data_IF_406995004964
#
_entry.id   IF_406995004964
#
_cell.length_a   1.000
_cell.length_b   1.000
_cell.length_c   1.000
_cell.angle_alpha   90.00
_cell.angle_beta   90.00
_cell.angle_gamma   90.00
#
_symmetry.space_group_name_H-M   'P 1'
#
loop_
_entity.id
_entity.type
_entity.pdbx_description
1 polymer ?
#
# COMPACT_ATOMS: atom_id res chain seq x y z
N UNK A 1 10.97 24.00 2.87
CA UNK A 1 9.58 23.06 3.11
C UNK A 1 8.69 23.57 4.10
N UNK A 2 9.00 24.54 4.91
CA UNK A 2 7.68 25.31 6.11
C UNK A 2 8.34 24.04 7.40
N UNK A 3 8.40 23.04 7.22
CA UNK A 3 8.60 22.21 8.39
C UNK A 3 10.30 23.10 9.27
N UNK A 4 10.76 23.77 9.14
CA UNK A 4 12.02 24.39 10.12
C UNK A 4 11.57 24.65 11.74
N UNK A 5 10.30 24.52 12.01
CA UNK A 5 10.12 24.31 13.48
C UNK A 5 9.38 23.14 13.98
N UNK A 6 9.49 22.08 13.12
CA UNK A 6 8.78 20.99 13.36
C UNK A 6 9.43 19.98 14.67
N UNK A 7 9.40 19.65 15.38
CA UNK A 7 9.74 19.15 16.87
C UNK A 7 9.59 17.70 16.62
N UNK A 8 8.73 16.83 15.83
CA UNK A 8 8.55 15.67 16.41
C UNK A 8 7.26 15.40 14.59
N UNK A 9 8.22 14.67 13.53
CA UNK A 9 7.40 14.62 12.45
C UNK A 9 7.04 12.96 12.69
N UNK A 10 5.72 12.68 12.63
CA UNK A 10 4.87 11.14 12.42
C UNK A 10 4.48 11.16 11.38
N UNK A 11 4.17 9.42 10.94
CA UNK A 11 3.32 9.25 9.73
C UNK A 11 2.80 8.04 10.59
N UNK A 12 0.80 7.59 10.09
CA UNK A 12 0.21 6.80 11.09
C UNK A 12 -0.70 6.46 10.03
N UNK A 13 -1.54 5.48 10.31
CA UNK A 13 -2.76 4.84 9.32
C UNK A 13 -2.55 4.24 8.13
N UNK A 14 -1.86 4.48 7.27
CA UNK A 14 -1.14 3.84 6.15
C UNK A 14 0.11 3.61 6.04
N UNK A 15 0.37 2.51 5.33
CA UNK A 15 1.80 2.63 5.03
C UNK A 15 2.66 3.41 4.38
N UNK A 16 3.77 3.70 4.51
CA UNK A 16 4.58 5.07 4.12
C UNK A 16 5.55 4.44 3.07
N UNK A 17 5.74 4.81 1.60
CA UNK A 17 6.90 4.54 0.85
C UNK A 17 7.91 4.38 1.53
N UNK A 18 9.02 3.55 1.59
CA UNK A 18 10.43 3.28 2.00
C UNK A 18 11.17 4.71 0.96
N UNK A 19 11.01 5.00 -0.18
CA UNK A 19 11.59 6.39 -0.80
C UNK A 19 11.01 7.30 -0.19
N UNK A 20 10.00 7.54 0.11
CA UNK A 20 9.29 9.10 0.94
C UNK A 20 10.18 9.18 2.29
N UNK A 21 10.14 8.05 2.93
CA UNK A 21 11.02 7.93 4.33
C UNK A 21 12.44 8.36 4.08
N UNK A 22 12.95 7.91 3.04
CA UNK A 22 14.83 8.32 2.53
C UNK A 22 14.63 9.68 2.25
N UNK A 23 13.81 10.14 1.86
CA UNK A 23 13.78 11.38 1.00
C UNK A 23 13.57 12.80 2.08
N UNK A 24 12.83 11.99 3.39
CA UNK A 24 12.71 13.42 4.07
C UNK A 24 13.91 13.10 5.22
N UNK A 25 14.86 12.28 5.48
CA UNK A 25 15.63 11.67 5.97
C UNK A 25 16.99 12.21 5.31
N UNK A 26 17.06 12.59 4.14
CA UNK A 26 18.07 12.87 3.13
C UNK A 26 18.19 14.69 3.60
N UNK A 27 17.47 14.95 4.25
CA UNK A 27 17.04 16.57 4.56
C UNK A 27 17.26 16.52 6.24
N UNK A 28 18.03 15.54 6.86
CA UNK A 28 18.23 15.30 8.26
C UNK A 28 16.24 15.30 9.32
N UNK A 29 15.16 15.24 8.15
CA UNK A 29 13.75 15.34 9.07
C UNK A 29 13.14 13.33 8.95
N UNK A 30 13.86 12.36 9.99
CA UNK A 30 13.24 11.99 10.57
C UNK A 30 11.69 11.70 10.54
N UNK A 31 10.88 10.89 9.99
CA UNK A 31 9.62 10.32 9.92
C UNK A 31 9.32 9.38 10.80
N UNK A 32 8.92 9.44 11.88
CA UNK A 32 8.64 8.34 13.04
C UNK A 32 7.49 7.60 12.62
N UNK A 33 7.61 6.28 11.99
CA UNK A 33 6.37 5.66 12.06
C UNK A 33 5.32 5.08 13.14
N UNK A 34 4.15 5.42 13.21
CA UNK A 34 3.76 4.46 14.05
C UNK A 34 2.62 3.74 13.95
N UNK A 35 2.17 2.38 14.66
CA UNK A 35 0.99 1.42 13.77
C UNK A 35 -0.01 1.33 15.16
N UNK A 36 -0.97 1.29 14.92
CA UNK A 36 -1.92 1.02 15.87
C UNK A 36 -3.73 0.69 14.89
N UNK A 37 -4.61 0.36 15.78
CA UNK A 37 -6.14 0.80 15.34
C UNK A 37 -6.89 1.35 16.48
N UNK A 38 -8.06 1.10 15.59
CA UNK A 38 -9.09 1.53 16.95
C UNK A 38 -9.30 0.50 17.83
N UNK A 39 -9.74 -0.54 17.48
CA UNK A 39 -9.52 -2.00 18.57
C UNK A 39 -8.29 -1.89 19.57
N UNK A 40 -7.71 -0.72 19.36
CA UNK A 40 -6.31 -0.91 20.13
C UNK A 40 -5.93 0.33 21.01
N UNK A 41 -7.52 1.69 20.37
CA UNK A 41 -7.52 2.95 20.95
C UNK A 41 -6.45 3.27 20.64
N UNK A 42 -5.31 3.24 19.56
CA UNK A 42 -4.75 4.06 18.87
C UNK A 42 -3.12 3.53 18.91
N UNK A 43 -2.02 3.66 19.48
CA UNK A 43 -0.82 2.97 18.77
C UNK A 43 -0.44 1.73 19.88
N UNK A 44 0.20 0.88 18.90
CA UNK A 44 0.74 -0.57 19.72
C UNK A 44 2.20 -0.17 19.47
N UNK A 45 3.00 0.15 18.51
CA UNK A 45 4.13 0.23 18.54
C UNK A 45 4.33 1.97 17.78
N UNK A 46 5.35 2.22 18.15
CA UNK A 46 6.32 3.83 18.30
C UNK A 46 7.28 3.81 17.87
N UNK A 47 7.78 4.24 16.50
CA UNK A 47 9.08 4.85 16.31
C UNK A 47 9.08 6.03 17.54
N UNK A 48 10.15 6.31 17.87
CA UNK A 48 10.99 7.66 18.43
C UNK A 48 12.22 8.39 18.38
N UNK A 49 12.76 9.31 18.69
CA UNK A 49 14.07 9.71 18.55
C UNK A 49 15.04 9.14 19.14
N UNK A 50 16.19 8.70 18.47
CA UNK A 50 17.22 7.84 19.00
C UNK A 50 16.83 6.11 19.06
N UNK A 51 15.38 5.97 18.54
CA UNK A 51 14.56 4.44 18.33
C UNK A 51 13.92 4.18 17.49
N UNK A 52 14.34 4.28 15.86
CA UNK A 52 13.77 4.56 15.05
C UNK A 52 14.46 3.31 14.09
N UNK A 53 14.39 2.58 13.19
CA UNK A 53 14.72 2.01 11.55
C UNK A 53 14.04 2.51 10.76
N UNK A 54 14.49 2.75 9.75
CA UNK A 54 13.41 3.38 8.58
C UNK A 54 12.65 1.90 7.96
N UNK A 55 11.49 1.79 7.22
CA UNK A 55 10.53 1.21 7.52
C UNK A 55 9.82 0.38 8.28
N UNK A 56 10.29 0.74 9.70
CA UNK A 56 9.71 -0.16 10.75
C UNK A 56 8.58 0.84 11.59
N UNK A 57 7.70 0.05 12.03
CA UNK A 57 6.70 0.93 12.63
C UNK A 57 6.78 0.84 14.35
N UNK A 58 8.05 0.82 14.49
CA UNK A 58 8.85 0.93 15.88
C UNK A 58 8.66 -0.25 16.65
N UNK A 59 9.02 0.53 18.28
CA UNK A 59 9.05 -1.16 19.22
C UNK A 59 7.49 -0.89 20.15
N UNK A 60 7.38 -2.03 20.52
CA UNK A 60 6.12 -1.90 21.48
C UNK A 60 6.18 -0.97 22.73
N UNK A 61 5.03 -0.17 23.22
CA UNK A 61 4.87 0.41 24.08
C UNK A 61 4.60 -0.25 25.01
N UNK A 62 5.19 0.68 26.10
CA UNK A 62 5.09 0.33 27.54
C UNK A 62 3.83 -0.18 28.18
N UNK A 63 3.40 -1.75 28.37
CA UNK A 63 2.20 -1.83 28.91
C UNK A 63 1.60 -2.75 28.10
N UNK A 64 2.29 -2.98 27.04
CA UNK A 64 1.29 -3.67 25.80
C UNK A 64 2.30 -4.25 25.33
N UNK A 65 1.72 -6.09 25.19
CA UNK A 65 2.45 -6.73 24.44
C UNK A 65 1.66 -6.79 22.88
N UNK A 66 2.80 -7.91 22.13
CA UNK A 66 3.27 -8.39 20.85
C UNK A 66 3.37 -9.20 20.64
N UNK A 67 3.24 -9.96 19.51
CA UNK A 67 3.53 -11.42 19.25
C UNK A 67 3.32 -11.81 17.62
N UNK A 68 3.65 -12.30 17.10
CA UNK A 68 3.59 -12.84 15.62
C UNK A 68 3.09 -14.21 15.42
N UNK A 69 1.72 -14.64 15.23
CA UNK A 69 1.04 -15.59 15.51
C UNK A 69 1.61 -16.47 13.99
N UNK A 70 1.86 -17.97 14.07
CA UNK A 70 1.70 -18.92 13.13
C UNK A 70 2.86 -18.14 11.86
N UNK A 71 4.20 -17.14 12.34
CA UNK A 71 5.01 -16.78 11.60
C UNK A 71 5.76 -18.16 10.43
N UNK A 72 5.76 -17.50 9.43
CA UNK A 72 6.61 -18.15 8.25
C UNK A 72 7.76 -18.42 8.15
N UNK A 73 8.62 -18.86 7.29
CA UNK A 73 9.83 -19.44 6.95
C UNK A 73 10.98 -17.49 6.87
N UNK A 74 9.55 -16.46 7.14
CA UNK A 74 10.63 -15.58 6.58
C UNK A 74 10.13 -14.62 7.71
N UNK A 75 9.83 -15.75 9.10
CA UNK A 75 9.13 -14.46 10.57
C UNK A 75 7.54 -13.94 10.14
N UNK A 76 7.24 -13.35 9.00
CA UNK A 76 6.16 -13.31 8.34
C UNK A 76 4.64 -13.76 9.61
N UNK A 77 4.29 -13.69 9.99
CA UNK A 77 3.06 -13.77 10.88
C UNK A 77 1.90 -12.89 10.90
N UNK A 78 0.88 -13.76 11.39
CA UNK A 78 -0.33 -12.46 11.70
C UNK A 78 0.39 -11.27 13.02
N UNK A 79 0.00 -10.21 13.62
CA UNK A 79 0.61 -9.08 14.35
C UNK A 79 -0.53 -9.35 15.31
N UNK A 80 -0.59 -9.65 16.69
CA UNK A 80 -1.33 -9.67 17.60
C UNK A 80 -1.17 -8.88 18.94
N UNK A 81 -1.94 -8.10 19.18
CA UNK A 81 -1.47 -7.44 20.54
C UNK A 81 -2.45 -7.92 21.97
N UNK A 82 -2.03 -7.79 23.00
CA UNK A 82 -2.68 -7.34 24.47
C UNK A 82 -2.39 -6.10 25.38
N UNK A 83 -3.20 -5.94 25.85
CA UNK A 83 -3.06 -4.71 26.60
C UNK A 83 -4.09 -4.21 26.82
N UNK A 84 -4.22 -3.71 28.16
CA UNK A 84 -5.38 -2.32 28.53
C UNK A 84 -5.71 -1.32 27.51
N UNK A 85 -5.37 -1.14 26.82
CA UNK A 85 -5.81 -0.46 25.41
C UNK A 85 -6.44 -1.04 24.47
N UNK A 86 -6.51 -2.30 24.47
CA UNK A 86 -7.57 -3.28 23.86
C UNK A 86 -8.90 -2.96 23.95
N UNK A 87 -9.82 -2.70 23.20
CA UNK A 87 -11.39 -1.99 23.41
C UNK A 87 -11.73 -3.51 24.31
N UNK A 88 -12.98 -3.50 24.63
CA UNK A 88 -14.04 -4.17 25.00
C UNK A 88 -14.50 -5.12 24.31
N UNK A 89 -14.37 -5.00 23.15
CA UNK A 89 -15.18 -5.34 21.92
C UNK A 89 -16.06 -4.12 21.41
N UNK A 90 -16.96 -5.10 20.10
CA UNK A 90 -17.57 -4.07 19.16
C UNK A 90 -19.31 -4.24 19.99
N UNK A 91 -19.41 -3.11 19.27
CA UNK A 91 -21.34 -3.00 20.04
C UNK A 91 -22.21 -3.54 19.24
N UNK A 92 -22.73 -4.62 20.59
CA UNK A 92 -23.95 -5.18 20.10
C UNK A 92 -23.44 -6.45 19.06
N UNK A 93 -22.14 -7.05 18.54
CA UNK A 93 -21.56 -7.76 18.11
C UNK A 93 -20.23 -9.00 18.92
N UNK A 94 -21.28 -9.57 19.10
CA UNK A 94 -20.53 -10.61 20.37
C UNK A 94 -19.74 -11.07 19.62
N UNK A 95 -20.21 -11.96 18.56
CA UNK A 95 -19.51 -13.08 17.47
C UNK A 95 -18.28 -12.43 17.04
N UNK A 96 -18.51 -10.94 16.36
CA UNK A 96 -17.04 -10.64 15.67
C UNK A 96 -15.99 -9.95 17.18
N UNK A 97 -16.85 -9.69 18.65
CA UNK A 97 -15.44 -9.59 19.48
C UNK A 97 -14.87 -10.92 19.79
N UNK A 98 -15.18 -11.92 19.44
CA UNK A 98 -15.15 -13.27 20.30
C UNK A 98 -13.60 -13.77 18.59
N UNK A 99 -14.21 -13.54 17.52
CA UNK A 99 -13.49 -13.59 16.35
C UNK A 99 -11.75 -12.61 16.46
N UNK A 100 -12.32 -11.43 16.75
CA UNK A 100 -11.22 -10.15 17.06
C UNK A 100 -10.54 -10.55 18.04
N UNK A 101 -10.76 -10.74 19.50
CA UNK A 101 -10.11 -11.12 20.95
C UNK A 101 -10.19 -13.18 21.28
N UNK A 102 -9.08 -13.35 21.32
CA UNK A 102 -8.98 -15.25 21.61
C UNK A 102 -9.41 -15.18 23.42
N UNK A 103 -8.80 -16.04 23.12
CA UNK A 103 -9.44 -16.78 24.68
C UNK A 103 -8.54 -15.97 25.99
N UNK A 104 -6.83 -15.99 25.25
CA UNK A 104 -6.00 -15.88 25.67
C UNK A 104 -5.97 -13.63 26.09
N UNK A 105 -6.87 -13.61 25.51
CA UNK A 105 -6.79 -11.88 25.32
C UNK A 105 -6.14 -11.08 24.45
N UNK A 106 -5.63 -11.84 23.27
CA UNK A 106 -4.98 -11.74 22.20
C UNK A 106 -6.02 -10.30 20.94
N UNK A 107 -5.51 -9.37 20.63
CA UNK A 107 -6.11 -9.16 19.99
C UNK A 107 -5.65 -9.40 18.23
N UNK A 108 -6.56 -9.92 17.28
CA UNK A 108 -6.37 -10.47 16.01
C UNK A 108 -6.53 -9.00 15.30
N UNK A 109 -4.65 -8.58 14.57
CA UNK A 109 -4.83 -7.19 13.73
C UNK A 109 -5.54 -7.22 12.62
N UNK A 110 -5.54 -8.48 12.01
CA UNK A 110 -5.46 -8.77 10.68
C UNK A 110 -4.58 -8.92 10.03
N UNK A 111 -3.53 -7.95 10.19
CA UNK A 111 -2.60 -7.26 9.15
C UNK A 111 -1.10 -8.67 9.79
N UNK A 112 -0.04 -8.62 8.84
CA UNK A 112 1.17 -9.21 8.20
C UNK A 112 2.06 -8.82 8.89
N UNK A 113 2.97 -9.10 9.75
CA UNK A 113 4.07 -8.48 9.73
C UNK A 113 5.08 -9.21 10.58
N UNK A 114 6.26 -9.14 10.87
CA UNK A 114 7.82 -9.46 11.32
C UNK A 114 8.30 -8.65 12.51
N UNK A 115 9.06 -9.20 13.72
CA UNK A 115 9.60 -8.46 14.53
C UNK A 115 11.12 -8.76 14.32
N UNK A 116 12.10 -7.67 14.29
CA UNK A 116 13.53 -8.24 13.96
C UNK A 116 14.51 -8.22 15.65
N UNK A 117 15.15 -9.36 15.53
CA UNK A 117 16.15 -9.52 16.65
C UNK A 117 16.33 -7.97 17.52
N UNK A 118 15.98 -7.42 17.91
CA UNK A 118 15.94 -5.58 17.97
C UNK A 118 14.98 -5.25 18.76
N UNK A 119 13.29 -6.07 18.61
CA UNK A 119 12.59 -5.89 19.14
C UNK A 119 11.47 -4.60 17.84
N UNK A 120 12.31 -4.52 16.61
CA UNK A 120 11.33 -3.61 15.67
C UNK A 120 10.28 -4.20 14.82
N UNK A 121 9.24 -3.81 14.65
CA UNK A 121 7.78 -4.28 14.21
C UNK A 121 7.93 -3.42 12.81
N UNK A 122 8.12 -4.77 11.53
CA UNK A 122 7.68 -4.40 10.24
C UNK A 122 6.46 -4.63 10.02
N UNK A 123 5.40 -3.98 9.05
CA UNK A 123 3.93 -4.55 8.83
C UNK A 123 4.39 -4.66 7.37
N UNK A 124 4.11 -5.99 6.63
CA UNK A 124 4.35 -6.69 5.52
C UNK A 124 2.85 -7.15 4.60
N UNK A 125 1.73 -6.73 5.41
CA UNK A 125 0.78 -7.06 4.30
C UNK A 125 -0.35 -6.78 5.40
N UNK A 126 -2.03 -7.50 4.78
CA UNK A 126 -2.91 -7.41 5.31
C UNK A 126 -3.79 -8.49 5.05
N UNK A 127 -4.11 -9.72 6.45
CA UNK A 127 -4.62 -11.05 5.40
C UNK A 127 -5.92 -11.11 4.68
N UNK A 128 -6.54 -10.20 4.41
CA UNK A 128 -8.34 -10.13 3.87
C UNK A 128 -7.67 -9.75 2.31
N UNK A 129 -6.29 -9.08 2.01
CA UNK A 129 -5.35 -8.42 1.01
C UNK A 129 -4.49 -8.98 0.09
N UNK A 130 -4.08 -10.16 0.82
CA UNK A 130 -3.30 -10.93 0.22
C UNK A 130 -3.64 -11.63 -0.68
N UNK A 131 -3.29 -12.02 -1.75
CA UNK A 131 -3.57 -12.70 -3.15
C UNK A 131 -2.94 -14.03 -3.14
N UNK A 132 -3.92 -14.80 -3.20
CA UNK A 132 -3.54 -16.21 -3.51
C UNK A 132 -3.87 -16.90 -4.92
N UNK A 133 -3.05 -16.73 -5.51
CA UNK A 133 -2.82 -17.32 -6.65
C UNK A 133 -2.98 -18.89 -7.25
N UNK A 134 -3.73 -19.10 -8.38
CA UNK A 134 -3.67 -20.45 -8.73
C UNK A 134 -3.02 -21.57 -8.04
N UNK A 135 -1.55 -21.07 -8.29
CA UNK A 135 -0.68 -22.39 -7.63
C UNK A 135 -0.78 -22.56 -5.88
N UNK A 136 -0.89 -21.72 -5.12
CA UNK A 136 -1.13 -21.75 -3.85
C UNK A 136 0.01 -20.39 -3.84
N UNK A 137 0.20 -19.80 -3.50
CA UNK A 137 1.61 -18.70 -3.33
C UNK A 137 0.75 -17.43 -3.07
N UNK A 138 1.15 -17.25 -1.69
CA UNK A 138 0.44 -15.81 -0.70
C UNK A 138 1.66 -14.79 -1.33
N UNK A 139 0.59 -13.38 -1.83
CA UNK A 139 1.58 -12.54 -2.63
C UNK A 139 0.49 -11.41 -1.74
N UNK A 140 1.87 -10.29 -1.10
CA UNK A 140 1.64 -9.26 -0.58
C UNK A 140 1.43 -8.22 -1.69
N UNK A 141 0.10 -7.56 -1.78
CA UNK A 141 0.62 -6.79 -2.77
C UNK A 141 1.17 -5.18 -3.00
N UNK A 142 0.97 -4.94 -1.86
CA UNK A 142 1.47 -2.90 -1.30
C UNK A 142 2.69 -3.16 -1.42
N UNK A 143 3.87 -4.11 -1.32
CA UNK A 143 5.35 -3.91 -1.65
C UNK A 143 5.64 -3.96 -2.70
N UNK A 144 4.86 -4.34 -3.60
CA UNK A 144 4.69 -4.60 -5.31
C UNK A 144 4.35 -3.41 -5.98
N UNK A 145 2.66 -2.64 -5.45
CA UNK A 145 2.91 -1.55 -5.86
C UNK A 145 3.64 -0.18 -5.62
N UNK A 146 4.09 -0.46 -4.48
CA UNK A 146 5.15 0.85 -4.23
C UNK A 146 6.63 0.75 -5.16
N UNK A 147 6.87 -0.77 -5.40
CA UNK A 147 8.29 -0.98 -6.16
C UNK A 147 8.00 -0.03 -7.42
N UNK A 148 6.52 -0.21 -8.17
CA UNK A 148 6.18 0.32 -9.18
C UNK A 148 5.87 1.55 -9.16
N UNK A 149 5.26 2.11 -8.12
CA UNK A 149 5.13 3.55 -8.01
C UNK A 149 6.94 4.06 -7.58
N UNK A 150 7.29 3.85 -7.29
CA UNK A 150 9.02 4.44 -7.39
C UNK A 150 9.64 4.26 -8.46
N UNK A 151 9.54 3.14 -9.26
CA UNK A 151 9.82 2.77 -10.65
C UNK A 151 9.33 3.76 -11.71
N UNK A 152 8.09 4.61 -11.43
CA UNK A 152 7.25 5.35 -12.62
C UNK A 152 6.85 6.04 -11.99
N UNK A 153 7.54 7.72 -11.93
CA UNK A 153 6.96 8.47 -11.82
C UNK A 153 5.87 8.94 -12.37
N UNK A 154 5.59 8.80 -13.64
CA UNK A 154 4.43 9.00 -14.17
C UNK A 154 2.72 8.65 -13.64
N UNK A 155 2.84 7.79 -12.15
CA UNK A 155 1.84 6.63 -11.97
C UNK A 155 1.50 7.42 -10.85
N UNK A 156 -0.01 7.65 -10.84
CA UNK A 156 -0.54 7.82 -9.16
C UNK A 156 -0.46 7.04 -8.25
N UNK A 157 -0.95 5.95 -8.68
CA UNK A 157 -1.93 4.59 -8.60
C UNK A 157 -1.27 3.46 -9.01
N UNK A 158 -0.85 2.25 -8.24
CA UNK A 158 -0.84 1.11 -8.94
C UNK A 158 -1.62 -0.41 -7.92
N UNK A 159 -2.50 -0.86 -8.55
CA UNK A 159 -3.46 -1.57 -7.81
C UNK A 159 -3.28 -3.16 -8.09
N UNK A 160 -2.05 -3.96 -7.96
CA UNK A 160 -2.52 -5.14 -7.83
C UNK A 160 -3.09 -6.21 -7.85
N UNK A 161 -3.21 -7.19 -8.57
CA UNK A 161 -4.65 -7.92 -8.87
C UNK A 161 -3.91 -9.09 -8.98
N UNK A 162 -5.18 -10.25 -8.93
CA UNK A 162 -4.46 -11.89 -9.15
C UNK A 162 -4.94 -12.58 -8.33
N UNK A 163 -5.94 -12.48 -7.17
CA UNK A 163 -6.50 -14.01 -6.71
C UNK A 163 -7.11 -14.78 -7.08
N UNK A 164 -6.83 -15.65 -7.09
CA UNK A 164 -7.46 -17.10 -7.41
C UNK A 164 -6.76 -16.87 -9.35
N UNK A 165 -6.00 -16.01 -9.67
CA UNK A 165 -5.72 -16.08 -10.97
C UNK A 165 -4.56 -17.25 -11.18
N UNK A 166 -4.01 -16.85 -12.60
CA UNK A 166 -2.25 -17.57 -13.04
C UNK A 166 -1.24 -17.00 -12.65
N UNK A 167 -1.81 -15.68 -12.86
CA UNK A 167 -0.49 -14.68 -12.74
C UNK A 167 -1.13 -13.71 -12.29
N UNK A 168 0.11 -12.68 -11.64
CA UNK A 168 -0.52 -11.03 -11.12
C UNK A 168 -0.50 -10.07 -12.29
N UNK A 169 -1.20 -9.32 -12.22
CA UNK A 169 -1.48 -8.37 -12.95
C UNK A 169 -1.55 -6.91 -12.44
N UNK A 170 -1.95 -5.72 -13.34
CA UNK A 170 -1.91 -4.93 -12.12
C UNK A 170 -2.87 -3.15 -13.03
N UNK A 171 -3.65 -2.66 -12.44
CA UNK A 171 -4.06 -1.39 -12.65
C UNK A 171 -3.06 -0.48 -12.50
N UNK A 172 -3.05 0.16 -13.24
CA UNK A 172 -2.01 1.90 -12.82
C UNK A 172 -3.24 3.05 -13.41
N UNK A 173 -3.00 4.18 -12.49
CA UNK A 173 -3.35 5.42 -12.83
C UNK A 173 -2.05 6.26 -13.07
N UNK A 174 -2.39 7.20 -14.61
CA UNK A 174 -1.84 8.28 -14.70
C UNK A 174 -1.82 9.38 -13.71
N UNK A 175 -0.95 9.98 -12.89
CA UNK A 175 -0.96 11.97 -12.93
C UNK A 175 -1.73 12.46 -13.58
N UNK A 176 -2.52 13.22 -13.06
CA UNK A 176 -3.62 14.28 -13.51
C UNK A 176 -3.38 15.32 -12.40
N UNK A 177 -4.05 16.73 -12.62
CA UNK A 177 -4.39 17.61 -12.03
C UNK A 177 -5.59 17.63 -11.47
N UNK A 178 -6.21 18.03 -10.19
CA UNK A 178 -6.96 17.65 -9.58
C UNK A 178 -7.57 19.21 -9.67
N UNK A 179 -8.83 19.08 -8.93
CA UNK A 179 -9.76 20.12 -9.06
C UNK A 179 -10.00 20.88 -7.40
N UNK A 180 -10.68 21.76 -7.31
CA UNK A 180 -10.61 22.34 -6.01
C UNK A 180 -10.73 21.79 -4.95
N UNK A 181 -11.42 20.86 -5.18
CA UNK A 181 -12.72 19.31 -4.41
C UNK A 181 -11.60 17.99 -4.26
N UNK A 182 -10.09 18.37 -4.70
CA UNK A 182 -9.33 17.30 -4.93
C UNK A 182 -9.82 16.19 -6.04
N UNK A 183 -10.77 16.49 -6.79
CA UNK A 183 -11.37 15.42 -8.05
C UNK A 183 -10.63 15.35 -9.02
N UNK A 184 -10.35 14.01 -9.73
CA UNK A 184 -9.15 14.31 -10.64
C UNK A 184 -9.51 14.14 -12.04
N UNK A 185 -8.67 15.50 -13.23
CA UNK A 185 -8.97 16.55 -14.05
C UNK A 185 -8.53 15.20 -15.38
N UNK A 186 -9.04 15.58 -16.08
CA UNK A 186 -8.25 14.82 -17.65
C UNK A 186 -6.75 15.06 -17.77
N UNK A 187 -6.19 16.22 -17.37
CA UNK A 187 -4.95 16.80 -18.04
C UNK A 187 -4.32 16.10 -16.81
N UNK A 188 -2.73 16.15 -17.40
CA UNK A 188 -1.90 15.68 -16.68
C UNK A 188 -0.99 16.61 -16.23
N UNK A 189 -0.28 16.32 -14.92
CA UNK A 189 0.39 17.12 -13.58
C UNK A 189 1.68 17.53 -14.25
N UNK A 190 2.36 18.20 -13.83
CA UNK A 190 3.68 19.02 -14.17
C UNK A 190 4.37 17.79 -14.24
N UNK A 191 4.67 17.01 -13.19
CA UNK A 191 5.69 15.63 -13.51
C UNK A 191 5.58 14.78 -14.29
N UNK A 192 4.10 14.44 -14.38
CA UNK A 192 3.57 13.32 -15.99
C UNK A 192 4.28 14.43 -16.69
N UNK A 193 3.95 14.97 -17.82
CA UNK A 193 4.05 15.87 -18.73
C UNK A 193 6.13 16.15 -18.72
N UNK A 194 6.56 16.05 -17.66
CA UNK A 194 8.04 16.62 -18.10
C UNK A 194 8.32 15.06 -18.22
N UNK A 195 7.86 13.91 -17.80
CA UNK A 195 7.80 12.47 -18.17
C UNK A 195 7.89 12.38 -19.58
N UNK A 196 6.91 12.57 -20.22
CA UNK A 196 5.87 12.33 -21.10
C UNK A 196 7.09 13.60 -22.54
N UNK A 197 7.86 14.70 -21.75
CA UNK A 197 8.47 15.29 -22.96
C UNK A 197 9.67 14.21 -22.75
N UNK A 198 10.26 13.81 -21.64
CA UNK A 198 11.72 12.79 -22.02
C UNK A 198 11.41 12.06 -22.79
N UNK A 199 10.37 11.39 -22.86
CA UNK A 199 10.01 9.94 -23.87
C UNK A 199 9.14 10.41 -25.19
N UNK A 200 9.75 12.01 -25.15
CA UNK A 200 8.74 12.17 -26.85
C UNK A 200 7.59 12.31 -26.74
N UNK A 201 6.52 12.36 -25.72
CA UNK A 201 5.14 12.36 -26.54
C UNK A 201 4.99 13.18 -25.82
N UNK A 202 3.85 13.46 -26.72
CA UNK A 202 2.47 15.01 -27.36
C UNK A 202 1.86 15.01 -26.30
N UNK A 203 1.08 14.06 -25.44
CA UNK A 203 -0.13 13.38 -24.78
C UNK A 203 -0.27 14.90 -23.99
N UNK A 204 -1.23 15.66 -23.92
CA UNK A 204 -1.16 16.36 -22.47
C UNK A 204 -2.77 16.05 -21.45
N UNK A 205 -3.13 14.77 -22.15
CA UNK A 205 -4.43 14.33 -21.40
C UNK A 205 -4.51 13.10 -20.99
N UNK A 206 -5.03 12.50 -19.58
CA UNK A 206 -4.81 10.98 -19.85
C UNK A 206 -5.71 10.27 -20.57
N UNK A 207 -7.00 10.26 -21.41
CA UNK A 207 -7.24 10.03 -22.34
C UNK A 207 -6.10 10.02 -23.80
N UNK A 208 -5.52 10.84 -23.99
CA UNK A 208 -4.23 10.82 -24.90
C UNK A 208 -3.25 9.93 -24.34
N UNK A 209 -2.76 9.73 -23.30
CA UNK A 209 -1.56 8.99 -23.08
C UNK A 209 -2.19 7.32 -22.99
N UNK A 210 -2.93 7.04 -22.61
CA UNK A 210 -3.54 5.64 -22.61
C UNK A 210 -3.12 4.85 -23.76
N UNK A 211 -3.56 5.94 -25.03
CA UNK A 211 -3.49 5.70 -26.03
C UNK A 211 -2.31 5.78 -27.04
N UNK A 212 -1.16 6.11 -26.16
CA UNK A 212 -0.01 6.58 -27.19
C UNK A 212 1.10 5.48 -26.55
N UNK A 213 1.48 4.91 -27.52
CA UNK A 213 2.07 3.67 -27.28
C UNK A 213 3.56 3.68 -26.29
N UNK A 214 4.12 4.87 -26.78
CA UNK A 214 4.98 5.15 -26.04
C UNK A 214 5.27 5.58 -24.62
N UNK A 215 4.21 5.93 -23.77
CA UNK A 215 3.74 5.57 -21.77
C UNK A 215 3.27 4.57 -22.23
N UNK A 216 2.70 3.59 -23.10
CA UNK A 216 2.17 2.13 -22.50
C UNK A 216 4.01 1.18 -22.51
N UNK A 217 5.04 1.65 -23.70
CA UNK A 217 6.52 1.23 -23.35
C UNK A 217 7.06 2.02 -22.18
N UNK A 218 6.92 2.82 -21.65
CA UNK A 218 7.64 3.52 -20.38
C UNK A 218 6.89 2.86 -19.24
N UNK A 219 5.60 2.71 -19.17
CA UNK A 219 4.74 2.19 -18.04
C UNK A 219 5.55 0.69 -17.62
N UNK A 220 5.52 -0.13 -19.11
CA UNK A 220 6.13 -1.44 -19.32
C UNK A 220 7.36 -2.03 -18.60
N UNK A 221 7.68 -0.56 -19.43
CA UNK A 221 9.91 -0.63 -18.85
C UNK A 221 10.27 -0.13 -17.04
N UNK A 222 9.02 0.62 -16.27
CA UNK A 222 9.43 0.82 -15.14
C UNK A 222 8.86 -0.77 -14.25
N UNK A 223 7.52 -1.45 -15.22
CA UNK A 223 7.18 -2.40 -14.46
C UNK A 223 8.35 -3.72 -14.19
N UNK A 224 8.87 -3.51 -15.75
CA UNK A 224 9.57 -4.48 -15.83
C UNK A 224 10.91 -4.58 -14.42
N UNK A 225 11.35 -3.35 -14.45
CA UNK A 225 12.40 -2.74 -13.47
C UNK A 225 12.36 -3.23 -11.98
N UNK A 226 10.77 -2.99 -11.53
CA UNK A 226 9.90 -3.13 -10.28
C UNK A 226 9.99 -4.36 -10.17
N UNK A 227 9.92 -5.53 -11.23
CA UNK A 227 9.63 -7.27 -11.13
C UNK A 227 11.15 -7.46 -10.91
N UNK A 228 12.52 -6.66 -10.99
CA UNK A 228 13.24 -7.66 -10.72
C UNK A 228 13.96 -7.67 -9.30
N UNK A 229 13.10 -6.53 -8.26
CA UNK A 229 13.19 -6.71 -6.76
C UNK A 229 11.94 -7.46 -6.41
N UNK A 230 11.12 -8.00 -7.59
CA UNK A 230 10.24 -9.41 -6.58
C UNK A 230 10.79 -10.58 -6.39
N UNK A 231 10.15 -11.00 -5.35
CA UNK A 231 10.55 -11.89 -4.27
C UNK A 231 10.34 -13.37 -4.87
N UNK A 232 9.59 -13.43 -6.27
CA UNK A 232 9.42 -14.72 -6.54
C UNK A 232 8.62 -14.87 -8.12
N UNK A 233 9.21 -15.64 -8.85
CA UNK A 233 7.95 -15.53 -10.23
C UNK A 233 7.16 -15.19 -10.17
N UNK A 234 5.93 -15.84 -9.04
CA UNK A 234 4.79 -15.52 -8.99
C UNK A 234 4.24 -13.69 -8.34
N UNK A 235 5.02 -13.46 -8.06
CA UNK A 235 4.99 -11.99 -7.71
C UNK A 235 5.30 -10.84 -8.82
N UNK A 236 5.62 -11.32 -9.96
CA UNK A 236 5.78 -10.39 -10.77
C UNK A 236 4.67 -10.06 -11.89
N UNK A 237 4.67 -9.11 -11.68
CA UNK A 237 3.27 -8.05 -12.58
C UNK A 237 3.57 -8.74 -14.26
N UNK A 238 2.55 -9.15 -14.92
CA UNK A 238 2.42 -9.94 -16.37
C UNK A 238 1.79 -8.65 -17.09
N UNK A 239 0.88 -8.80 -16.54
CA UNK A 239 0.14 -7.67 -17.89
C UNK A 239 -0.44 -6.50 -16.76
N UNK A 240 -0.60 -5.41 -17.13
CA UNK A 240 -0.99 -4.19 -16.78
C UNK A 240 -2.34 -3.30 -17.95
N UNK A 241 -3.19 -2.74 -16.90
CA UNK A 241 -4.18 -1.44 -18.08
C UNK A 241 -3.94 -0.49 -17.63
N UNK A 242 -4.00 0.57 -17.89
CA UNK A 242 -4.03 2.04 -17.59
C UNK A 242 -5.64 2.41 -17.53
N UNK A 243 -6.31 2.73 -16.37
CA UNK A 243 -7.48 2.88 -15.75
C UNK A 243 -7.77 4.57 -16.63
N UNK A 244 -9.49 4.80 -16.79
CA UNK A 244 -9.61 6.19 -17.99
C UNK A 244 -9.15 7.37 -16.77
N UNK A 245 -9.74 7.21 -15.35
CA UNK A 245 -9.90 8.60 -14.06
C UNK A 245 -9.03 8.07 -12.82
N UNK A 246 -8.56 8.66 -12.57
CA UNK A 246 -7.39 8.49 -11.10
C UNK A 246 -8.45 8.07 -10.20
N UNK A 247 -7.97 7.75 -8.98
CA UNK A 247 -8.44 7.12 -7.93
C UNK A 247 -9.07 8.30 -7.14
N UNK A 248 -10.17 8.25 -6.23
CA UNK A 248 -10.76 9.67 -5.69
C UNK A 248 -11.56 9.30 -4.58
N UNK A 249 -11.89 10.15 -3.57
CA UNK A 249 -13.13 10.00 -2.82
C UNK A 249 -14.28 9.76 -3.27
N UNK A 250 -14.64 10.58 -4.61
CA UNK A 250 -15.81 11.24 -5.07
C UNK A 250 -16.42 10.13 -5.82
N UNK A 251 -15.49 9.78 -6.70
CA UNK A 251 -15.40 7.87 -7.34
C UNK A 251 -15.49 6.76 -6.75
N UNK A 252 -15.33 7.21 -5.62
CA UNK A 252 -15.89 5.96 -4.03
C UNK A 252 -14.64 4.61 -4.27
N UNK A 253 -13.71 4.93 -4.84
CA UNK A 253 -12.22 4.10 -4.96
C UNK A 253 -11.59 4.48 -3.46
N UNK A 254 -11.22 5.66 -3.21
CA UNK A 254 -10.90 5.76 -1.99
C UNK A 254 -11.45 5.93 -0.62
N UNK A 255 -11.03 5.49 0.65
CA UNK A 255 -11.51 5.83 1.85
C UNK A 255 -11.25 7.32 2.06
N UNK A 256 -11.86 8.07 3.22
CA UNK A 256 -11.76 9.32 3.46
C UNK A 256 -10.42 9.93 3.62
N UNK A 257 -9.47 8.80 3.94
CA UNK A 257 -8.33 8.39 4.86
C UNK A 257 -7.15 7.96 3.57
N UNK A 258 -7.93 8.25 2.28
CA UNK A 258 -7.09 7.92 1.29
C UNK A 258 -6.69 6.65 1.07
N UNK A 259 -7.44 5.59 1.72
CA UNK A 259 -7.15 4.41 1.65
C UNK A 259 -8.12 3.73 0.28
N UNK A 260 -7.19 2.76 0.02
CA UNK A 260 -7.63 1.90 -1.51
C UNK A 260 -9.01 1.03 -1.14
N UNK A 261 -9.87 0.86 -1.84
CA UNK A 261 -11.13 0.14 -1.66
C UNK A 261 -11.17 -0.87 -2.75
N UNK A 262 -10.14 -1.83 -2.55
CA UNK A 262 -9.93 -2.81 -3.47
C UNK A 262 -11.06 -3.56 -4.48
N UNK A 263 -12.12 -4.09 -3.46
CA UNK A 263 -13.19 -4.38 -4.10
C UNK A 263 -13.83 -3.98 -5.22
N UNK A 264 -14.21 -2.41 -4.62
CA UNK A 264 -14.59 -1.65 -5.59
C UNK A 264 -14.27 -1.32 -6.74
N UNK A 265 -13.07 -1.18 -6.68
CA UNK A 265 -11.96 -0.52 -7.57
C UNK A 265 -12.19 -1.80 -8.73
N UNK A 266 -11.76 -3.11 -8.30
CA UNK A 266 -11.76 -4.47 -8.61
C UNK A 266 -12.97 -4.77 -9.70
N UNK A 267 -14.40 -4.30 -9.00
CA UNK A 267 -15.94 -4.45 -9.38
C UNK A 267 -16.00 -3.20 -10.40
N UNK A 268 -15.39 -1.80 -10.27
CA UNK A 268 -15.48 -0.94 -11.09
C UNK A 268 -14.62 -1.25 -12.64
N UNK A 269 -14.10 -1.60 -12.39
CA UNK A 269 -12.43 -2.06 -13.67
C UNK A 269 -12.45 -4.04 -13.98
N UNK A 270 -13.49 -4.45 -13.86
CA UNK A 270 -13.83 -5.60 -14.23
C UNK A 270 -13.37 -6.15 -14.98
N UNK A 271 -14.03 -4.98 -16.33
CA UNK A 271 -13.45 -5.24 -17.94
C UNK A 271 -12.04 -5.37 -17.99
N UNK A 272 -11.71 -4.61 -17.78
CA UNK A 272 -9.77 -4.26 -18.08
C UNK A 272 -9.44 -5.46 -17.11
N UNK A 273 -9.69 -6.02 -16.10
CA UNK A 273 -8.81 -7.00 -15.65
C UNK A 273 -9.33 -8.33 -16.45
N UNK A 274 -10.33 -8.56 -16.86
CA UNK A 274 -10.78 -9.61 -17.87
C UNK A 274 -10.11 -9.45 -19.31
N UNK A 275 -10.23 -8.23 -19.71
CA UNK A 275 -8.79 -8.62 -21.11
C UNK A 275 -7.71 -9.27 -20.86
N UNK A 276 -6.93 -8.75 -19.39
CA UNK A 276 -5.75 -8.93 -19.15
C UNK A 276 -5.80 -11.10 -19.34
N UNK A 277 -6.60 -11.58 -18.87
CA UNK A 277 -7.10 -12.54 -18.05
C UNK A 277 -7.00 -13.83 -19.44
N UNK A 278 -7.71 -12.51 -20.68
CA UNK A 278 -7.93 -13.16 -22.18
C UNK A 278 -9.70 -13.94 -21.69
N UNK A 279 -10.50 -13.44 -20.73
CA UNK A 279 -11.71 -13.78 -20.51
C UNK A 279 -12.85 -12.96 -20.60
N UNK A 280 -12.51 -12.37 -22.62
CA UNK A 280 -13.44 -11.40 -22.86
C UNK A 280 -13.87 -12.47 -24.45
#
# INVERSE_FOLDING_TARGET
MGLERCRVCGSAAAPISRSVLEFFLDFDIPIYELYGMSESSGPQTLSLIGHHKTGSTGKVMAGAELKIDNPGPNGDGEVLFRGRHVFMGYLKEERKTQEAIDEDGWLHSGDIGRIDPEGYLYITGRIKEILITRGGENIAPVPIEEQVLDACKLLSYCIVIGDSQRYITALVSLRCDLSPEAEPLDQLDALALSVLQEIGSTATTVKEAREDQKVIQYIDSCIKKANEASVSKAAKIQKFRVIPVDLSIGGAELTPTMKLKRKVIQEKYSDLTAEMYGEG
#
